data_IF_515779971275
#
_entry.id   IF_515779971275
#
_cell.length_a   1.000
_cell.length_b   1.000
_cell.length_c   1.000
_cell.angle_alpha   90.00
_cell.angle_beta   90.00
_cell.angle_gamma   90.00
#
_symmetry.space_group_name_H-M   'P 1'
#
loop_
_entity.id
_entity.type
_entity.pdbx_description
1 polymer ?
#
# COMPACT_ATOMS: atom_id res chain seq x y z
N UNK A 1 -9.91 9.72 2.13
CA UNK A 1 -9.81 8.51 2.99
C UNK A 1 -8.61 9.20 4.45
N UNK A 2 -7.93 10.01 4.22
CA UNK A 2 -7.82 11.23 5.44
C UNK A 2 -8.56 11.70 6.34
N UNK A 3 -9.64 12.10 5.89
CA UNK A 3 -10.59 12.46 7.13
C UNK A 3 -11.46 11.27 7.68
N UNK A 4 -11.17 10.24 7.31
CA UNK A 4 -12.13 9.20 7.64
C UNK A 4 -11.22 8.36 8.31
N UNK A 5 -9.84 8.45 8.05
CA UNK A 5 -9.13 7.51 9.64
C UNK A 5 -8.70 8.86 10.82
N UNK A 6 -8.72 9.70 10.25
CA UNK A 6 -8.68 11.00 11.21
C UNK A 6 -10.06 10.66 12.56
N UNK A 7 -10.85 10.24 11.32
CA UNK A 7 -12.31 10.42 12.44
C UNK A 7 -12.36 8.87 13.71
N UNK A 8 -12.23 7.93 12.86
CA UNK A 8 -11.77 6.49 13.58
C UNK A 8 -10.64 6.94 14.38
N UNK A 9 -9.96 7.80 14.36
CA UNK A 9 -8.72 7.67 15.83
C UNK A 9 -9.36 8.60 16.87
N UNK A 10 -10.14 9.56 16.27
CA UNK A 10 -10.61 10.74 16.98
C UNK A 10 -11.61 9.94 18.07
N UNK A 11 -12.53 8.85 17.72
CA UNK A 11 -13.16 7.89 18.46
C UNK A 11 -12.55 7.04 19.32
N UNK A 12 -11.66 6.51 19.04
CA UNK A 12 -11.34 5.54 19.66
C UNK A 12 -9.90 6.20 20.87
N UNK A 13 -9.81 7.38 20.55
CA UNK A 13 -9.21 8.01 21.48
C UNK A 13 -10.31 8.33 22.67
N UNK A 14 -11.47 8.66 22.43
CA UNK A 14 -12.60 9.02 23.31
C UNK A 14 -12.78 7.66 24.28
N UNK A 15 -13.08 6.62 23.43
CA UNK A 15 -13.22 5.05 24.16
C UNK A 15 -12.01 5.12 25.30
N UNK A 16 -10.93 5.12 24.95
CA UNK A 16 -10.06 4.63 26.05
C UNK A 16 -9.56 5.92 26.60
N UNK A 17 -10.31 7.21 26.57
CA UNK A 17 -10.66 8.37 27.71
C UNK A 17 -11.87 7.57 28.53
N UNK A 18 -12.91 7.07 28.07
CA UNK A 18 -13.87 6.94 28.92
C UNK A 18 -13.17 5.61 29.82
N UNK A 19 -12.71 4.87 29.52
CA UNK A 19 -11.93 3.47 30.03
C UNK A 19 -11.16 4.31 31.26
N UNK A 20 -9.90 4.84 30.86
CA UNK A 20 -8.65 5.43 31.70
C UNK A 20 -10.00 6.01 33.20
N UNK A 21 -10.83 6.87 32.96
CA UNK A 21 -11.46 7.55 33.77
C UNK A 21 -12.12 7.01 34.76
N UNK A 22 -12.79 5.51 34.11
CA UNK A 22 -12.99 4.37 34.87
C UNK A 22 -11.81 3.67 35.95
N UNK A 23 -10.74 3.74 35.44
CA UNK A 23 -9.59 2.18 36.04
C UNK A 23 -9.18 3.38 36.91
N UNK A 24 -8.61 5.13 36.79
CA UNK A 24 -7.29 5.23 37.49
C UNK A 24 -8.16 5.88 38.36
N UNK A 25 -7.86 4.94 39.87
CA UNK A 25 -7.37 5.10 41.35
C UNK A 25 -6.13 6.11 41.24
N UNK A 26 -6.11 7.30 41.02
CA UNK A 26 -5.09 8.54 41.70
C UNK A 26 -3.49 7.84 41.96
N UNK A 27 -2.36 8.84 41.00
CA UNK A 27 -1.52 9.23 41.57
C UNK A 27 -1.03 10.61 40.75
N UNK A 28 -0.76 11.58 41.51
CA UNK A 28 -0.79 12.73 41.09
C UNK A 28 -0.06 13.54 40.39
N UNK A 29 -0.51 14.51 39.34
CA UNK A 29 0.24 15.72 38.97
C UNK A 29 -0.29 16.74 38.09
N UNK A 30 0.07 17.91 38.09
CA UNK A 30 -0.94 19.19 37.47
C UNK A 30 -2.00 19.58 37.29
N UNK A 31 -2.20 20.00 38.07
CA UNK A 31 -4.08 20.66 37.97
C UNK A 31 -4.32 21.71 36.91
N UNK A 32 -4.93 21.00 36.35
CA UNK A 32 -5.91 22.25 35.33
C UNK A 32 -6.60 22.99 35.57
N UNK A 33 -6.96 24.05 36.19
CA UNK A 33 -8.09 24.62 36.06
C UNK A 33 -9.11 25.09 35.05
N UNK A 34 -10.04 24.32 35.04
CA UNK A 34 -11.03 24.74 33.79
C UNK A 34 -12.34 25.08 34.30
N UNK A 35 -12.60 26.43 33.57
CA UNK A 35 -13.28 27.58 33.64
C UNK A 35 -14.80 27.08 34.15
N UNK A 36 -15.16 26.18 32.96
CA UNK A 36 -16.35 25.55 32.62
C UNK A 36 -17.11 24.50 33.76
N UNK A 37 -15.81 23.83 34.23
CA UNK A 37 -16.33 22.40 35.61
C UNK A 37 -16.91 23.39 37.01
N UNK A 38 -17.28 22.89 37.50
CA UNK A 38 -18.08 22.79 39.32
C UNK A 38 -16.82 23.28 40.18
N UNK A 39 -17.15 23.69 41.28
CA UNK A 39 -15.56 24.11 42.04
C UNK A 39 -14.87 23.44 42.80
N UNK A 40 -16.17 22.06 42.91
CA UNK A 40 -15.75 21.02 43.69
C UNK A 40 -14.66 19.93 42.61
N UNK A 41 -14.65 19.92 41.44
CA UNK A 41 -13.71 19.21 40.18
C UNK A 41 -12.40 19.84 39.92
N UNK A 42 -11.40 18.90 40.13
CA UNK A 42 -9.98 19.21 39.75
C UNK A 42 -9.56 18.67 38.43
N UNK A 43 -9.01 19.04 37.14
CA UNK A 43 -9.02 18.27 35.99
C UNK A 43 -7.42 17.76 36.53
N UNK A 44 -7.13 16.70 36.52
CA UNK A 44 -5.50 16.30 36.73
C UNK A 44 -4.38 16.25 35.73
N UNK A 45 -3.97 16.22 35.63
CA UNK A 45 -2.98 15.95 34.70
C UNK A 45 -2.95 15.40 33.15
N UNK A 46 -2.64 15.83 32.09
CA UNK A 46 -2.67 15.39 30.92
C UNK A 46 -1.98 14.15 30.88
N UNK A 47 -2.28 13.08 30.79
CA UNK A 47 -1.19 11.71 30.22
C UNK A 47 -1.83 11.34 29.44
N UNK A 48 -0.87 12.20 28.43
CA UNK A 48 -0.40 11.85 26.79
C UNK A 48 -2.06 11.15 26.24
N UNK A 49 -2.33 12.10 26.30
CA UNK A 49 -4.15 12.44 25.51
C UNK A 49 -5.52 12.02 26.20
N UNK A 50 -5.17 11.70 27.21
CA UNK A 50 -6.16 11.39 28.51
C UNK A 50 -6.46 12.67 29.32
N UNK A 51 -7.88 13.14 29.71
CA UNK A 51 -7.42 13.67 30.92
C UNK A 51 -8.15 13.17 32.19
N UNK A 52 -7.84 13.05 33.47
CA UNK A 52 -8.00 12.19 34.80
C UNK A 52 -8.72 13.45 35.06
N UNK A 53 -9.58 13.83 35.29
CA UNK A 53 -10.83 14.18 36.36
C UNK A 53 -10.57 13.60 37.91
N UNK A 54 -10.24 14.58 38.72
CA UNK A 54 -10.01 14.19 40.25
C UNK A 54 -11.39 15.19 41.17
N UNK A 55 -12.09 14.10 41.61
CA UNK A 55 -12.94 14.79 42.85
C UNK A 55 -12.78 15.64 43.86
N UNK A 56 -12.73 16.47 44.39
CA UNK A 56 -12.26 17.20 45.65
C UNK A 56 -12.45 16.46 46.63
N UNK A 57 -13.49 16.08 46.77
CA UNK A 57 -14.32 15.37 48.18
C UNK A 57 -14.17 13.41 47.53
N UNK A 58 -14.14 12.77 48.60
CA UNK A 58 -14.13 11.56 48.28
C UNK A 58 -15.93 10.70 48.16
N UNK A 59 -16.20 11.55 48.90
CA UNK A 59 -17.68 11.40 49.10
C UNK A 59 -18.43 11.38 47.96
N UNK A 60 -18.29 11.90 46.86
CA UNK A 60 -18.71 12.23 45.42
C UNK A 60 -18.30 10.96 44.57
N UNK A 61 -19.96 10.75 44.61
CA UNK A 61 -20.29 8.76 43.58
C UNK A 61 -19.48 9.84 42.10
N UNK A 62 -18.47 8.85 41.47
CA UNK A 62 -17.82 9.33 40.36
C UNK A 62 -18.96 8.82 39.33
N UNK A 63 -19.49 7.33 39.57
CA UNK A 63 -20.40 7.17 38.40
C UNK A 63 -21.96 8.45 38.25
N UNK A 64 -21.81 8.81 39.02
CA UNK A 64 -23.16 10.23 39.21
C UNK A 64 -22.80 11.38 38.44
N UNK A 65 -21.07 11.79 38.89
CA UNK A 65 -20.36 12.63 38.27
C UNK A 65 -20.80 12.39 36.87
N UNK A 66 -19.48 11.63 36.10
CA UNK A 66 -19.70 10.99 35.29
C UNK A 66 -20.90 11.12 34.28
N UNK A 67 -22.24 10.78 34.22
CA UNK A 67 -23.14 10.84 33.86
C UNK A 67 -23.46 12.12 33.65
N UNK A 68 -23.50 13.00 34.80
CA UNK A 68 -23.47 14.59 34.98
C UNK A 68 -22.81 15.15 33.96
N UNK A 69 -21.50 14.81 33.83
CA UNK A 69 -20.51 15.43 32.72
C UNK A 69 -20.56 15.15 31.22
N UNK A 70 -21.14 14.01 31.35
CA UNK A 70 -21.55 13.47 29.61
C UNK A 70 -23.14 14.12 29.38
N UNK A 71 -23.83 14.58 30.17
CA UNK A 71 -25.10 14.84 29.93
C UNK A 71 -24.93 16.51 29.58
N UNK A 72 -23.84 16.90 30.36
CA UNK A 72 -24.14 19.15 30.61
C UNK A 72 -22.69 19.31 29.72
N UNK A 73 -21.48 17.86 29.24
CA UNK A 73 -20.58 18.71 28.62
C UNK A 73 -20.15 18.07 27.34
N UNK A 74 -19.70 18.77 26.31
CA UNK A 74 -19.15 18.11 25.31
C UNK A 74 -18.14 16.61 25.30
N UNK A 75 -17.86 16.04 26.49
CA UNK A 75 -17.11 15.12 26.71
C UNK A 75 -17.88 13.77 26.15
N UNK A 76 -19.01 13.66 25.91
CA UNK A 76 -20.08 13.15 25.14
C UNK A 76 -20.61 13.69 23.99
N UNK A 77 -20.36 13.47 22.42
CA UNK A 77 -21.45 13.82 21.71
C UNK A 77 -21.71 12.60 20.78
N UNK A 78 -22.56 12.62 20.25
CA UNK A 78 -23.40 12.05 18.98
C UNK A 78 -22.92 12.51 17.97
N UNK A 79 -22.27 11.85 17.19
CA UNK A 79 -22.42 12.18 15.81
C UNK A 79 -23.11 10.57 14.33
N UNK A 80 -23.71 11.91 13.45
CA UNK A 80 -24.40 11.16 12.60
C UNK A 80 -23.69 11.16 11.32
N UNK A 81 -22.96 9.52 11.15
CA UNK A 81 -22.06 9.50 10.79
C UNK A 81 -22.92 8.39 9.30
N UNK A 82 -23.21 9.23 8.23
CA UNK A 82 -23.62 8.97 6.95
C UNK A 82 -22.68 8.66 5.75
N UNK A 83 -22.74 7.18 5.66
CA UNK A 83 -21.03 6.90 4.83
C UNK A 83 -22.06 6.60 3.08
N UNK A 84 -22.51 7.70 2.36
CA UNK A 84 -22.79 7.15 1.23
C UNK A 84 -21.45 7.64 -0.35
N UNK A 85 -21.37 6.28 -0.37
CA UNK A 85 -20.21 5.64 -1.24
C UNK A 85 -20.48 5.15 -2.37
N UNK A 86 -19.95 5.25 -3.62
CA UNK A 86 -20.21 4.48 -4.83
C UNK A 86 -19.27 3.22 -4.60
N UNK A 87 -20.28 1.73 -4.25
CA UNK A 87 -19.75 0.75 -4.17
C UNK A 87 -18.62 0.15 -5.52
N UNK A 88 -18.62 -1.38 -5.51
CA UNK A 88 -18.08 -2.11 -6.48
C UNK A 88 -19.06 -2.62 -8.04
N UNK A 89 -20.29 -1.97 -7.43
CA UNK A 89 -21.29 -1.77 -7.98
C UNK A 89 -21.88 -1.18 -9.41
N UNK A 90 -20.90 -0.17 -8.81
CA UNK A 90 -20.93 1.24 -9.41
C UNK A 90 -22.51 2.38 -9.17
N UNK A 91 -23.08 1.59 -8.16
CA UNK A 91 -24.29 2.43 -7.39
C UNK A 91 -23.85 3.61 -6.14
N UNK A 92 -24.40 4.70 -6.11
CA UNK A 92 -24.10 5.22 -4.85
C UNK A 92 -25.21 4.53 -4.16
N UNK A 93 -24.41 4.22 -2.53
CA UNK A 93 -25.04 3.33 -1.65
C UNK A 93 -24.75 3.95 -0.36
N UNK A 94 -25.45 4.41 0.70
CA UNK A 94 -25.56 4.14 1.87
C UNK A 94 -25.00 2.65 3.02
N UNK A 95 -23.50 2.79 2.84
CA UNK A 95 -22.98 0.94 3.60
C UNK A 95 -22.25 1.28 5.17
N UNK A 96 -22.55 0.45 6.20
CA UNK A 96 -22.04 0.29 7.41
C UNK A 96 -20.40 0.21 6.98
N UNK A 97 -19.73 0.57 7.93
CA UNK A 97 -17.92 0.74 8.30
C UNK A 97 -17.58 -1.09 7.58
N UNK A 98 -18.09 -2.09 8.00
CA UNK A 98 -17.48 -3.83 7.81
C UNK A 98 -17.75 -4.13 6.50
N UNK A 99 -18.82 -3.59 6.18
CA UNK A 99 -19.34 -3.99 4.28
C UNK A 99 -18.10 -2.94 3.51
N UNK A 100 -18.20 -1.61 3.67
CA UNK A 100 -17.29 -0.74 3.08
C UNK A 100 -15.89 -1.25 2.85
N UNK A 101 -15.44 -1.71 4.09
CA UNK A 101 -13.95 -2.29 4.60
C UNK A 101 -13.92 -3.26 3.35
N UNK A 102 -14.51 -4.44 3.73
CA UNK A 102 -14.49 -5.36 2.97
C UNK A 102 -14.66 -5.39 1.63
N UNK A 103 -15.15 -4.31 0.65
CA UNK A 103 -15.45 -3.72 -0.42
C UNK A 103 -14.03 -2.92 -0.59
N UNK A 104 -13.44 -1.98 0.01
CA UNK A 104 -12.13 -1.54 -0.59
C UNK A 104 -10.88 -2.46 -0.51
N UNK A 105 -11.18 -3.97 0.82
CA UNK A 105 -10.18 -4.98 0.49
C UNK A 105 -10.15 -5.63 -1.19
N UNK A 106 -11.14 -5.92 -1.18
CA UNK A 106 -11.35 -6.46 -2.68
C UNK A 106 -10.85 -5.72 -3.55
N UNK A 107 -11.54 -4.49 -3.77
CA UNK A 107 -11.22 -3.32 -5.00
C UNK A 107 -9.32 -3.30 -4.88
N UNK A 108 -8.42 -2.88 -3.72
CA UNK A 108 -7.29 -3.21 -3.51
C UNK A 108 -6.97 -4.38 -3.53
N UNK A 109 -7.23 -5.70 -4.02
CA UNK A 109 -6.97 -6.83 -3.88
C UNK A 109 -6.19 -6.94 -5.53
N UNK A 110 -7.82 -6.62 -6.73
CA UNK A 110 -7.89 -6.58 -7.90
C UNK A 110 -7.07 -5.46 -8.10
N UNK A 111 -6.67 -4.18 -7.87
CA UNK A 111 -5.70 -3.47 -8.74
C UNK A 111 -4.32 -3.56 -8.24
N UNK A 112 -4.37 -4.53 -7.00
CA UNK A 112 -2.18 -5.12 -7.05
C UNK A 112 -2.56 -6.00 -7.69
N UNK A 113 -3.26 -6.99 -8.34
CA UNK A 113 -3.36 -7.77 -9.41
C UNK A 113 -3.10 -7.52 -10.25
N UNK A 114 -3.64 -6.93 -11.00
CA UNK A 114 -3.82 -5.93 -12.15
C UNK A 114 -2.00 -5.12 -12.53
N UNK A 115 -1.77 -4.45 -11.19
CA UNK A 115 -0.82 -4.33 -11.68
C UNK A 115 0.67 -4.93 -11.63
N UNK A 116 0.31 -6.71 -10.88
CA UNK A 116 1.36 -6.84 -10.71
C UNK A 116 1.56 -7.87 -12.51
N UNK A 117 -0.01 -8.05 -12.82
CA UNK A 117 -0.03 -8.77 -13.99
C UNK A 117 0.52 -7.66 -15.09
N UNK A 118 0.34 -6.45 -15.23
CA UNK A 118 0.78 -5.70 -16.28
C UNK A 118 2.59 -5.61 -16.14
N UNK A 119 3.26 -5.25 -15.01
CA UNK A 119 4.57 -5.48 -14.46
C UNK A 119 5.29 -6.46 -14.90
N UNK A 120 4.31 -8.05 -14.90
CA UNK A 120 4.75 -9.25 -15.63
C UNK A 120 5.00 -9.16 -17.10
N UNK A 121 3.94 -8.57 -17.61
CA UNK A 121 3.82 -8.62 -18.99
C UNK A 121 5.40 -7.69 -19.67
N UNK A 122 5.80 -6.62 -19.04
CA UNK A 122 6.26 -6.13 -19.39
C UNK A 122 7.70 -6.64 -18.91
N UNK A 123 7.75 -7.39 -18.03
CA UNK A 123 9.50 -8.13 -17.54
C UNK A 123 9.17 -9.63 -19.42
N UNK A 124 8.17 -10.26 -18.90
CA UNK A 124 8.14 -11.16 -20.26
C UNK A 124 8.36 -10.38 -21.74
N UNK A 125 8.07 -9.20 -22.53
CA UNK A 125 8.26 -8.56 -23.21
C UNK A 125 9.70 -8.07 -23.34
N UNK A 126 10.13 -7.79 -22.24
CA UNK A 126 11.42 -7.22 -22.39
C UNK A 126 12.72 -8.44 -22.06
N UNK A 127 12.35 -9.40 -21.53
CA UNK A 127 12.91 -10.65 -21.47
C UNK A 127 12.99 -11.50 -23.29
N UNK A 128 11.76 -11.01 -23.64
CA UNK A 128 11.28 -11.68 -24.83
C UNK A 128 12.83 -11.14 -26.02
N UNK A 129 12.66 -10.37 -26.33
CA UNK A 129 13.64 -9.28 -26.96
C UNK A 129 15.27 -9.67 -26.40
N UNK A 130 15.41 -9.51 -25.00
CA UNK A 130 17.07 -9.65 -24.81
C UNK A 130 17.24 -11.34 -24.73
N UNK A 131 16.52 -11.97 -24.85
CA UNK A 131 16.76 -13.57 -25.55
C UNK A 131 17.13 -13.72 -26.96
N UNK A 132 16.41 -12.37 -27.81
CA UNK A 132 16.81 -12.20 -29.53
C UNK A 132 17.92 -11.74 -29.31
N UNK A 133 18.62 -10.98 -28.53
CA UNK A 133 19.72 -10.01 -28.66
C UNK A 133 20.91 -11.07 -28.56
N UNK A 134 21.04 -12.00 -27.13
CA UNK A 134 21.64 -12.71 -26.78
C UNK A 134 22.16 -13.66 -27.78
N UNK A 135 20.83 -14.37 -28.65
CA UNK A 135 21.42 -15.16 -29.75
C UNK A 135 22.32 -14.35 -30.88
N UNK A 136 21.64 -13.26 -31.27
CA UNK A 136 22.56 -12.21 -31.86
C UNK A 136 23.73 -12.03 -31.77
N UNK A 137 24.32 -11.86 -30.43
CA UNK A 137 26.02 -11.72 -29.40
C UNK A 137 26.77 -13.03 -30.25
N UNK A 138 26.12 -14.04 -29.58
CA UNK A 138 26.32 -15.53 -29.58
C UNK A 138 26.67 -15.89 -31.50
N UNK A 139 26.21 -15.47 -31.98
CA UNK A 139 26.44 -15.37 -33.52
C UNK A 139 27.01 -14.19 -34.33
N UNK A 140 27.54 -13.22 -33.84
CA UNK A 140 27.92 -11.85 -34.28
C UNK A 140 27.94 -12.18 -35.75
N UNK A 141 29.03 -12.66 -36.19
CA UNK A 141 29.74 -12.39 -37.62
C UNK A 141 28.85 -13.39 -38.79
N UNK A 142 27.89 -13.80 -38.28
CA UNK A 142 27.06 -14.65 -39.56
C UNK A 142 25.62 -13.42 -39.60
N UNK A 143 25.17 -12.96 -38.09
CA UNK A 143 24.52 -11.87 -38.16
C UNK A 143 24.87 -10.53 -39.37
N UNK A 144 26.20 -10.15 -38.69
CA UNK A 144 26.69 -9.13 -40.00
C UNK A 144 26.91 -9.64 -40.98
N UNK A 145 27.31 -10.95 -41.36
CA UNK A 145 27.37 -11.69 -42.91
C UNK A 145 26.12 -11.23 -43.69
N UNK A 146 24.83 -11.44 -42.81
CA UNK A 146 23.44 -11.75 -43.62
C UNK A 146 22.94 -10.08 -43.54
N UNK A 147 23.24 -9.55 -42.46
CA UNK A 147 22.73 -8.22 -43.34
C UNK A 147 23.71 -7.30 -44.50
N UNK A 148 24.82 -7.66 -44.39
CA UNK A 148 25.58 -6.95 -45.55
C UNK A 148 25.40 -7.90 -46.86
N UNK A 149 24.85 -9.22 -47.02
CA UNK A 149 24.52 -9.90 -48.10
C UNK A 149 23.23 -9.78 -48.87
N UNK A 150 22.48 -9.36 -47.71
CA UNK A 150 20.91 -10.08 -48.05
C UNK A 150 20.35 -8.23 -48.45
N UNK A 151 19.23 -8.46 -49.72
CA UNK A 151 18.38 -7.49 -49.62
C UNK A 151 17.54 -6.79 -48.29
N UNK A 152 16.44 -8.21 -48.40
CA UNK A 152 16.29 -8.18 -46.91
C UNK A 152 16.40 -9.00 -45.69
N UNK A 153 17.60 -8.69 -45.00
CA UNK A 153 17.90 -9.70 -43.70
C UNK A 153 16.82 -9.94 -42.99
N UNK A 154 15.78 -9.16 -42.74
CA UNK A 154 14.69 -9.47 -41.68
C UNK A 154 14.19 -11.05 -41.79
N UNK A 155 13.73 -11.49 -42.58
CA UNK A 155 13.18 -12.91 -42.92
C UNK A 155 14.32 -13.39 -42.89
N UNK A 156 15.47 -13.59 -43.46
CA UNK A 156 16.49 -14.31 -43.20
C UNK A 156 17.22 -14.74 -42.12
N UNK A 157 16.99 -13.33 -41.03
CA UNK A 157 17.08 -13.94 -39.90
C UNK A 157 15.79 -14.37 -38.61
N UNK A 158 14.92 -14.09 -38.89
CA UNK A 158 13.67 -14.93 -38.58
C UNK A 158 14.09 -16.60 -39.40
N UNK A 159 13.95 -16.83 -40.47
CA UNK A 159 14.14 -18.31 -40.92
C UNK A 159 15.81 -18.80 -40.24
N UNK A 160 16.89 -18.40 -40.03
CA UNK A 160 17.86 -18.90 -39.71
C UNK A 160 17.89 -19.52 -38.44
N UNK A 161 17.74 -18.13 -37.35
CA UNK A 161 17.83 -18.32 -36.00
C UNK A 161 16.45 -18.33 -35.34
N UNK A 162 14.97 -18.65 -35.55
CA UNK A 162 14.35 -18.94 -35.54
C UNK A 162 13.49 -18.13 -34.75
N UNK A 163 14.05 -16.84 -34.64
CA UNK A 163 14.15 -15.30 -34.02
C UNK A 163 12.20 -15.18 -34.15
N UNK A 164 11.50 -14.09 -33.51
CA UNK A 164 9.96 -13.58 -33.62
C UNK A 164 10.34 -12.14 -34.93
N UNK A 165 9.89 -11.93 -35.36
CA UNK A 165 9.43 -10.37 -35.65
C UNK A 165 10.28 -9.18 -35.12
N UNK A 166 9.75 -9.48 -33.75
CA UNK A 166 10.21 -8.78 -32.68
C UNK A 166 11.58 -8.75 -31.91
N UNK A 167 12.08 -9.67 -32.02
CA UNK A 167 13.49 -10.00 -32.00
C UNK A 167 14.25 -9.59 -32.93
N UNK A 168 14.05 -10.02 -34.38
CA UNK A 168 14.79 -9.83 -35.97
C UNK A 168 14.84 -8.13 -35.67
N UNK A 169 13.60 -7.40 -35.38
CA UNK A 169 13.52 -5.91 -35.71
C UNK A 169 14.68 -5.16 -34.64
N UNK A 170 14.60 -5.85 -33.44
CA UNK A 170 14.94 -4.96 -32.30
C UNK A 170 17.28 -5.30 -32.56
N UNK A 171 17.16 -6.72 -33.42
CA UNK A 171 18.45 -7.07 -33.74
C UNK A 171 19.06 -6.05 -35.16
N UNK A 172 18.01 -5.69 -35.94
CA UNK A 172 18.40 -4.29 -36.90
C UNK A 172 18.80 -2.91 -36.39
N UNK A 173 18.07 -2.95 -35.10
CA UNK A 173 18.13 -1.70 -34.58
C UNK A 173 19.27 -1.53 -33.74
N UNK A 174 20.43 -2.30 -33.51
CA UNK A 174 21.39 -2.59 -32.56
C UNK A 174 22.56 -1.30 -33.12
N UNK A 175 22.93 -0.45 -32.73
CA UNK A 175 24.12 0.35 -32.79
C UNK A 175 25.13 -0.20 -32.50
N UNK A 176 26.38 -0.08 -33.72
CA UNK A 176 27.68 -0.60 -33.63
C UNK A 176 28.19 -0.37 -32.46
N UNK A 177 28.35 0.50 -31.12
CA UNK A 177 28.80 0.75 -30.23
C UNK A 177 27.93 -0.41 -29.46
N UNK A 178 26.70 -0.99 -29.17
CA UNK A 178 26.30 -2.26 -28.65
C UNK A 178 26.87 -3.61 -28.63
N UNK A 179 27.81 -3.68 -29.71
CA UNK A 179 28.55 -4.93 -30.22
C UNK A 179 29.63 -5.09 -28.93
N UNK A 180 30.41 -4.27 -28.38
CA UNK A 180 31.10 -4.71 -27.11
C UNK A 180 30.62 -5.77 -26.30
N UNK A 181 32.00 -6.52 -26.19
CA UNK A 181 31.83 -7.63 -25.09
C UNK A 181 31.18 -7.36 -23.59
N UNK A 182 31.39 -5.73 -23.25
CA UNK A 182 30.74 -5.10 -22.44
C UNK A 182 29.28 -5.68 -22.25
N UNK A 183 29.17 -5.02 -23.32
CA UNK A 183 26.90 -5.24 -23.27
C UNK A 183 26.97 -6.33 -23.13
N UNK A 184 27.45 -7.64 -23.57
CA UNK A 184 26.88 -8.84 -23.91
C UNK A 184 26.81 -9.39 -21.99
N UNK A 185 27.50 -8.72 -21.50
CA UNK A 185 27.82 -9.20 -19.70
C UNK A 185 26.47 -8.39 -19.28
N UNK A 186 26.42 -7.25 -19.72
CA UNK A 186 24.95 -6.05 -19.43
C UNK A 186 23.66 -7.06 -19.58
N UNK A 187 23.41 -7.22 -20.52
CA UNK A 187 22.49 -8.13 -21.40
C UNK A 187 22.19 -9.22 -20.40
N UNK A 188 23.49 -10.14 -20.37
CA UNK A 188 23.20 -11.37 -19.44
C UNK A 188 22.41 -10.73 -17.98
N UNK A 189 22.89 -9.90 -17.27
CA UNK A 189 22.76 -9.52 -16.20
C UNK A 189 21.56 -9.02 -15.62
N UNK A 190 20.98 -8.09 -16.78
CA UNK A 190 19.49 -7.70 -17.17
C UNK A 190 18.52 -8.99 -17.04
N UNK A 191 18.93 -10.04 -18.00
CA UNK A 191 18.49 -11.27 -18.04
C UNK A 191 18.18 -11.77 -16.79
N UNK A 192 19.17 -12.06 -16.08
CA UNK A 192 18.97 -13.00 -14.54
C UNK A 192 18.23 -11.98 -13.98
N UNK A 193 18.22 -10.57 -13.61
CA UNK A 193 17.53 -9.62 -12.93
C UNK A 193 16.19 -10.26 -13.37
N UNK A 194 15.61 -9.83 -14.63
CA UNK A 194 14.09 -10.20 -14.56
C UNK A 194 13.38 -11.05 -14.34
N UNK A 195 14.63 -12.54 -14.57
CA UNK A 195 14.19 -13.89 -14.30
C UNK A 195 13.93 -14.02 -12.82
N UNK A 196 14.41 -13.44 -12.12
CA UNK A 196 14.37 -13.61 -10.48
C UNK A 196 12.76 -12.52 -10.44
N UNK A 197 12.71 -11.42 -10.58
CA UNK A 197 11.33 -10.55 -10.89
C UNK A 197 10.57 -10.85 -11.52
N UNK A 198 10.44 -11.87 -12.27
CA UNK A 198 9.38 -12.83 -13.44
C UNK A 198 9.29 -13.89 -12.33
N UNK A 199 9.89 -14.62 -11.44
CA UNK A 199 9.83 -15.62 -10.70
C UNK A 199 9.04 -15.17 -9.39
N UNK A 200 9.30 -14.15 -8.88
CA UNK A 200 9.06 -13.32 -7.31
C UNK A 200 7.50 -12.74 -7.58
N UNK A 201 6.76 -12.08 -8.84
CA UNK A 201 5.42 -12.17 -9.45
C UNK A 201 5.05 -13.26 -9.89
N UNK A 202 5.40 -14.37 -10.13
CA UNK A 202 4.50 -15.55 -10.17
C UNK A 202 3.99 -15.99 -9.34
N UNK A 203 5.23 -16.37 -8.31
CA UNK A 203 5.15 -16.65 -6.93
C UNK A 203 4.00 -15.58 -5.85
N UNK A 204 4.13 -15.02 -6.27
CA UNK A 204 2.56 -13.99 -5.54
C UNK A 204 1.26 -13.97 -6.50
N UNK A 205 1.05 -14.01 -7.50
CA UNK A 205 0.27 -14.58 -8.15
C UNK A 205 -0.62 -15.42 -8.22
N UNK A 206 0.56 -16.77 -7.88
CA UNK A 206 0.24 -18.28 -8.00
C UNK A 206 -0.56 -18.69 -6.21
N UNK A 207 -0.41 -17.52 -5.41
CA UNK A 207 -1.20 -17.89 -4.01
C UNK A 207 -1.82 -16.65 -3.60
N UNK A 208 -2.63 -17.09 -3.23
CA UNK A 208 -4.05 -15.86 -2.41
C UNK A 208 -3.34 -15.57 -0.91
N UNK A 209 -2.57 -16.41 -0.18
CA UNK A 209 -2.49 -16.22 1.08
C UNK A 209 -0.80 -15.67 0.82
N UNK A 210 -0.05 -15.72 -0.40
CA UNK A 210 1.27 -14.55 -0.67
C UNK A 210 0.63 -13.61 -0.86
N UNK A 211 -0.41 -13.13 -1.84
CA UNK A 211 -0.65 -12.13 -1.97
C UNK A 211 -1.35 -11.11 -1.14
N UNK A 212 -2.47 -11.65 -0.08
CA UNK A 212 -2.73 -11.35 1.24
C UNK A 212 -1.44 -10.81 2.12
N UNK A 213 -1.03 -11.58 2.11
CA UNK A 213 0.75 -10.89 3.11
C UNK A 213 1.77 -9.94 2.28
N UNK A 214 1.54 -9.79 0.97
CA UNK A 214 2.23 -8.75 0.60
C UNK A 214 1.30 -7.84 0.64
N UNK A 215 -0.03 -7.21 0.41
CA UNK A 215 -1.04 -6.09 0.66
C UNK A 215 -0.66 -6.00 2.08
N UNK A 216 -0.74 -6.85 2.71
CA UNK A 216 -0.02 -6.24 4.55
C UNK A 216 0.61 -5.91 4.78
N UNK A 217 1.62 -6.17 3.99
CA UNK A 217 3.14 -5.09 3.96
C UNK A 217 3.18 -4.06 3.51
N UNK A 218 2.53 -3.60 2.32
CA UNK A 218 2.55 -2.40 1.53
C UNK A 218 1.13 -1.40 2.98
N UNK A 219 0.29 -2.23 3.50
CA UNK A 219 -0.30 -1.19 4.27
C UNK A 219 0.30 -0.92 5.52
N UNK A 220 1.33 -1.65 5.64
CA UNK A 220 1.78 -1.29 7.08
C UNK A 220 3.18 -0.41 7.14
N UNK A 221 3.46 -0.26 5.51
CA UNK A 221 4.45 0.98 5.18
C UNK A 221 3.39 2.05 5.40
N UNK A 222 2.45 1.88 4.26
CA UNK A 222 1.53 3.62 4.60
C UNK A 222 1.12 3.71 5.70
N UNK A 223 0.89 2.83 6.41
CA UNK A 223 0.81 2.77 8.35
C UNK A 223 1.71 3.75 8.88
N UNK A 224 3.24 3.26 8.61
CA UNK A 224 4.02 4.11 9.22
C UNK A 224 4.48 5.02 8.31
N UNK A 225 4.01 5.52 7.44
CA UNK A 225 4.65 6.62 7.01
C UNK A 225 3.24 8.08 7.28
N UNK A 226 2.07 7.32 6.95
CA UNK A 226 0.94 7.92 7.22
C UNK A 226 0.00 8.29 8.79
N UNK A 227 0.41 6.95 9.53
CA UNK A 227 0.07 6.93 10.86
C UNK A 227 0.61 7.82 11.85
N UNK A 228 -0.56 8.08 12.81
CA UNK A 228 -0.27 8.84 14.27
C UNK A 228 0.24 7.97 14.72
#
# INVERSE_FOLDING_TARGET
MQKFMEFNVKYFKRFEKQIILKKIGISGQKKIRDSNLPEDIRIGAIVRKSQVIIPRSNRVDCDQLMLHLFATTDLERNYRVNMNVIGLDGKPQVKPLIPLLKEWLQFRTQVVVNRLQFRLNKILERLHVLEGLLVAYLNIDEVISIIRREEKPKPVLIAKFKLSEIQAEAILELKLRHLAKLEEIKIKNEVEQLEKDRKTIELLLSSETRLKTFIKKELRVILEEIGD
#
